data_IF_554999486886
#
_entry.id   IF_554999486886
#
_cell.length_a   1.000
_cell.length_b   1.000
_cell.length_c   1.000
_cell.angle_alpha   90.00
_cell.angle_beta   90.00
_cell.angle_gamma   90.00
#
_symmetry.space_group_name_H-M   'P 1'
#
loop_
_entity.id
_entity.type
_entity.pdbx_description
1 polymer ?
#
# COMPACT_ATOMS: atom_id res chain seq x y z
N UNK A 1 0.78 -10.83 -14.37
CA UNK A 1 1.88 -9.49 -13.40
C UNK A 1 0.30 -9.73 -12.01
N UNK A 2 0.58 -10.13 -10.85
CA UNK A 2 -0.31 -9.66 -9.98
C UNK A 2 -0.40 -8.27 -9.18
N UNK A 3 -1.18 -7.53 -9.89
CA UNK A 3 -1.56 -6.48 -9.06
C UNK A 3 -2.32 -5.87 -7.68
N UNK A 4 -1.33 -5.11 -7.17
CA UNK A 4 -1.68 -4.63 -5.54
C UNK A 4 -2.89 -3.76 -5.82
N UNK A 5 -3.50 -3.61 -4.91
CA UNK A 5 -4.99 -3.03 -4.80
C UNK A 5 -5.15 -2.78 -3.07
N UNK A 6 -4.86 -1.38 -3.14
CA UNK A 6 -4.88 -0.36 -1.61
C UNK A 6 -6.33 -0.89 -0.78
N UNK A 7 -7.59 -1.61 -1.76
CA UNK A 7 -8.94 -1.43 -0.96
C UNK A 7 -8.77 -2.65 0.45
N UNK A 8 -7.52 -3.46 -0.38
CA UNK A 8 -7.40 -4.38 0.75
C UNK A 8 -7.21 -3.79 2.26
N UNK A 9 -6.60 -2.62 2.40
CA UNK A 9 -5.88 -1.84 3.50
C UNK A 9 -6.81 -0.69 3.59
N UNK A 10 -7.55 0.04 2.64
CA UNK A 10 -8.73 0.90 2.73
C UNK A 10 -9.35 0.83 2.02
N UNK A 11 -10.94 0.78 2.77
CA UNK A 11 -11.58 0.93 1.82
C UNK A 11 -11.85 2.22 1.08
N UNK A 12 -11.86 3.03 2.02
CA UNK A 12 -12.81 4.31 1.45
C UNK A 12 -10.97 5.07 1.96
N UNK A 13 -10.97 6.19 1.03
CA UNK A 13 -9.92 7.19 1.25
C UNK A 13 -10.58 8.59 2.12
N UNK A 14 -9.61 8.99 2.79
CA UNK A 14 -9.92 10.57 3.14
C UNK A 14 -9.11 10.53 4.92
N UNK A 15 -9.07 12.09 4.73
CA UNK A 15 -8.19 12.41 6.32
C UNK A 15 -8.34 11.55 7.35
N UNK A 16 -9.10 10.81 8.04
CA UNK A 16 -9.42 10.26 8.89
C UNK A 16 -9.46 8.65 8.74
N UNK A 17 -9.70 8.11 7.43
CA UNK A 17 -9.64 7.11 6.51
C UNK A 17 -8.32 6.47 6.24
N UNK A 18 -7.47 6.09 6.66
CA UNK A 18 -6.32 5.17 6.43
C UNK A 18 -5.39 4.34 7.33
N UNK A 19 -5.01 3.29 6.64
CA UNK A 19 -4.40 2.30 6.97
C UNK A 19 -3.54 2.45 8.36
N UNK A 20 -3.49 2.14 9.19
CA UNK A 20 -2.47 1.81 10.39
C UNK A 20 -1.17 1.44 10.32
N UNK A 21 -1.26 0.56 9.48
CA UNK A 21 0.29 -0.46 9.32
C UNK A 21 1.38 0.61 9.05
N UNK A 22 2.52 0.44 9.70
CA UNK A 22 3.33 0.92 9.88
C UNK A 22 5.02 -0.03 9.01
N UNK A 23 5.04 -1.38 8.79
CA UNK A 23 5.78 -2.26 7.96
C UNK A 23 4.92 -2.73 7.05
N UNK A 24 5.24 -2.48 5.99
CA UNK A 24 4.41 -3.59 4.57
C UNK A 24 5.78 -4.25 3.86
N UNK A 25 5.40 -5.52 3.71
CA UNK A 25 6.21 -5.95 2.68
C UNK A 25 5.40 -6.88 2.17
N UNK A 26 5.93 -6.40 0.93
CA UNK A 26 5.37 -6.59 -0.67
C UNK A 26 6.25 -7.41 -1.83
N UNK A 27 7.33 -8.06 -0.92
CA UNK A 27 8.53 -8.58 -1.81
C UNK A 27 8.56 -10.40 -1.71
N UNK A 28 7.17 -10.54 -0.92
CA UNK A 28 6.72 -12.06 -1.08
C UNK A 28 5.86 -12.28 -2.57
N UNK A 29 5.73 -10.71 -3.15
CA UNK A 29 4.91 -11.39 -4.46
C UNK A 29 5.68 -10.65 -5.66
N UNK A 30 5.62 -11.35 -6.83
CA UNK A 30 6.02 -10.28 -8.30
C UNK A 30 5.80 -9.19 -8.24
N UNK A 31 5.87 -8.23 -7.25
CA UNK A 31 5.08 -7.16 -7.65
C UNK A 31 6.32 -5.56 -7.83
N UNK A 32 6.19 -5.09 -8.53
CA UNK A 32 6.92 -3.96 -9.15
C UNK A 32 6.63 -2.28 -8.76
N UNK A 33 7.56 -1.55 -8.73
CA UNK A 33 6.89 -0.07 -8.29
C UNK A 33 5.58 0.29 -9.42
N UNK A 34 6.16 -0.25 -10.63
CA UNK A 34 4.91 0.09 -12.04
C UNK A 34 3.38 -0.34 -11.33
N UNK A 35 3.11 -1.40 -10.27
CA UNK A 35 2.67 -2.28 -10.01
C UNK A 35 1.78 -1.31 -8.77
N UNK A 36 2.43 -0.69 -8.07
CA UNK A 36 1.30 0.09 -6.93
C UNK A 36 1.13 1.23 -7.68
N UNK A 37 -0.56 1.40 -6.94
CA UNK A 37 -1.38 2.56 -7.11
C UNK A 37 -1.11 3.81 -6.39
N UNK A 38 -1.27 5.06 -7.22
CA UNK A 38 -0.89 5.68 -6.50
C UNK A 38 -1.50 6.73 -5.11
N UNK A 39 -2.64 6.03 -4.90
CA UNK A 39 -3.48 6.16 -3.79
C UNK A 39 -2.71 5.40 -2.75
N UNK A 40 -2.07 5.07 -2.48
CA UNK A 40 -1.37 4.33 -1.98
C UNK A 40 -0.70 5.14 -0.68
N UNK A 41 -0.64 6.39 -1.32
CA UNK A 41 0.52 7.40 -0.29
C UNK A 41 -0.22 8.09 0.60
N UNK A 42 -1.88 7.59 0.08
CA UNK A 42 -2.65 8.26 1.24
C UNK A 42 -3.34 7.36 2.17
N UNK A 43 -3.40 6.51 1.64
CA UNK A 43 -4.27 5.31 2.64
C UNK A 43 -2.95 4.72 3.63
N UNK A 44 -1.57 4.58 2.97
CA UNK A 44 -0.67 4.16 4.05
C UNK A 44 0.87 5.26 4.23
N UNK A 45 0.28 6.44 4.36
CA UNK A 45 0.71 7.49 4.85
C UNK A 45 1.46 7.76 5.96
N UNK A 46 1.59 6.52 6.91
CA UNK A 46 2.26 6.80 8.31
C UNK A 46 2.89 5.19 8.17
N UNK A 47 2.76 4.64 6.73
CA UNK A 47 3.81 3.30 6.66
C UNK A 47 5.22 4.06 6.65
N UNK A 48 6.23 3.64 7.70
CA UNK A 48 8.10 4.01 7.67
C UNK A 48 8.17 3.29 6.39
N UNK A 49 8.06 2.16 6.64
CA UNK A 49 8.61 1.32 5.47
C UNK A 49 7.87 0.38 4.03
N UNK A 50 8.21 0.26 3.59
CA UNK A 50 7.35 -0.57 2.18
C UNK A 50 8.15 -1.34 1.62
N UNK A 51 8.78 -2.66 1.99
CA UNK A 51 9.49 -3.31 0.83
C UNK A 51 8.88 -3.78 -0.41
N UNK A 52 9.74 -3.57 -1.24
CA UNK A 52 9.47 -3.93 -2.77
C UNK A 52 10.72 -5.08 -3.10
N UNK A 53 10.37 -5.88 -4.22
CA UNK A 53 11.71 -6.95 -4.36
C UNK A 53 11.96 -6.49 -5.43
#
# INVERSE_FOLDING_TARGET
LEKFDVKSFCKILGPLSYSKIKHLRLDGNRISETSLPPDMYECLRVANEITLN
#
